data_IF_270123523066
#
_entry.id   IF_270123523066
#
_cell.length_a   1.000
_cell.length_b   1.000
_cell.length_c   1.000
_cell.angle_alpha   90.00
_cell.angle_beta   90.00
_cell.angle_gamma   90.00
#
_symmetry.space_group_name_H-M   'P 1'
#
loop_
_entity.id
_entity.type
_entity.pdbx_description
1 polymer ?
#
# COMPACT_ATOMS: atom_id res chain seq x y z
N UNK A 1 -1.46 -4.07 -11.05
CA UNK A 1 0.20 -3.49 -10.76
C UNK A 1 0.70 -4.52 -11.28
N UNK A 2 1.97 -4.71 -11.97
CA UNK A 2 2.28 -5.34 -12.32
C UNK A 2 4.27 -5.23 -11.68
N UNK A 3 5.33 -6.02 -11.79
CA UNK A 3 6.34 -6.18 -11.50
C UNK A 3 7.43 -4.79 -12.00
N UNK A 4 6.87 -4.53 -13.33
CA UNK A 4 7.78 -3.38 -14.25
C UNK A 4 7.08 -1.95 -13.25
N UNK A 5 6.29 -1.51 -13.05
CA UNK A 5 5.27 -0.78 -12.85
C UNK A 5 5.88 -0.38 -10.91
N UNK A 6 6.47 -1.87 -10.08
CA UNK A 6 6.87 -1.39 -8.91
C UNK A 6 8.08 -1.40 -8.81
N UNK A 7 9.08 -1.39 -10.07
CA UNK A 7 10.70 -1.68 -9.81
C UNK A 7 10.44 0.36 -10.50
N UNK A 8 9.56 0.33 -10.71
CA UNK A 8 10.01 2.39 -11.67
C UNK A 8 9.14 3.21 -10.29
N UNK A 9 8.58 2.46 -9.48
CA UNK A 9 8.11 3.14 -7.93
C UNK A 9 9.57 2.94 -7.07
N UNK A 10 10.49 1.74 -7.57
CA UNK A 10 11.49 1.82 -6.42
C UNK A 10 11.61 0.43 -5.79
N UNK A 11 10.50 -0.33 -6.08
CA UNK A 11 11.08 -1.23 -5.28
C UNK A 11 12.29 -2.25 -6.35
N UNK A 12 13.00 -3.17 -4.96
CA UNK A 12 14.23 -3.94 -5.44
C UNK A 12 13.56 -4.83 -6.81
N UNK A 13 14.52 -4.89 -7.72
CA UNK A 13 14.11 -6.13 -9.29
C UNK A 13 13.90 -7.33 -8.45
N UNK A 14 14.18 -7.83 -7.73
CA UNK A 14 14.85 -8.83 -7.05
C UNK A 14 13.09 -9.55 -6.08
N UNK A 15 12.59 -8.17 -5.69
CA UNK A 15 11.10 -8.53 -4.64
C UNK A 15 10.17 -7.77 -5.31
N UNK A 16 10.52 -7.11 -6.52
CA UNK A 16 9.30 -6.52 -7.40
C UNK A 16 8.04 -7.66 -7.80
N UNK A 17 8.84 -8.99 -8.03
CA UNK A 17 8.13 -10.07 -8.99
C UNK A 17 7.38 -10.56 -7.56
N UNK A 18 8.20 -10.78 -6.64
CA UNK A 18 7.45 -11.20 -5.44
C UNK A 18 5.86 -10.49 -4.45
N UNK A 19 6.39 -9.12 -4.70
CA UNK A 19 5.09 -8.35 -4.14
C UNK A 19 4.15 -7.91 -4.99
N UNK A 20 4.67 -8.33 -6.31
CA UNK A 20 3.06 -8.01 -7.32
C UNK A 20 2.38 -9.50 -7.28
N UNK A 21 2.99 -10.18 -7.08
CA UNK A 21 1.84 -11.73 -6.92
C UNK A 21 1.49 -11.66 -5.81
N UNK A 22 2.06 -11.33 -4.51
CA UNK A 22 1.81 -11.50 -3.28
C UNK A 22 -0.03 -9.88 -3.41
N UNK A 23 0.64 -9.08 -3.76
CA UNK A 23 -0.51 -7.77 -3.82
C UNK A 23 -1.92 -8.64 -4.96
N UNK A 24 -1.81 -8.89 -6.17
CA UNK A 24 -2.62 -9.74 -6.87
C UNK A 24 -3.25 -10.72 -6.41
N UNK A 25 -2.78 -11.62 -5.70
CA UNK A 25 -3.52 -12.58 -4.87
C UNK A 25 -4.47 -12.74 -3.66
N UNK A 26 -4.35 -11.04 -3.11
CA UNK A 26 -5.32 -10.86 -2.49
C UNK A 26 -5.88 -9.35 -2.19
N UNK A 27 -5.49 -8.82 -3.60
CA UNK A 27 -6.51 -7.53 -3.48
C UNK A 27 -7.64 -7.72 -4.09
N UNK A 28 -8.33 -8.50 -4.70
CA UNK A 28 -9.78 -9.06 -4.95
C UNK A 28 -10.40 -9.55 -4.13
N UNK A 29 -9.66 -10.11 -2.94
CA UNK A 29 -10.51 -10.38 -1.85
C UNK A 29 -10.79 -9.52 -1.14
N UNK A 30 -9.28 -8.72 -0.88
CA UNK A 30 -9.82 -7.52 0.23
C UNK A 30 -10.71 -6.34 -0.38
N UNK A 31 -10.52 -6.10 -1.63
CA UNK A 31 -11.80 -5.26 -2.49
C UNK A 31 -13.44 -5.71 -1.90
N UNK A 32 -13.36 -6.85 -2.37
CA UNK A 32 -14.59 -7.60 -1.70
C UNK A 32 -15.25 -7.37 -0.97
N UNK A 33 -14.59 -7.99 0.26
CA UNK A 33 -14.64 -7.54 1.68
C UNK A 33 -14.67 -6.09 1.94
N UNK A 34 -14.18 -5.00 1.27
CA UNK A 34 -14.26 -3.84 2.23
C UNK A 34 -15.80 -3.02 1.32
N UNK A 35 -16.10 -3.87 -0.15
CA UNK A 35 -17.23 -3.56 -0.55
C UNK A 35 -18.74 -3.96 0.05
N UNK A 36 -18.52 -5.33 0.79
CA UNK A 36 -19.58 -5.95 1.40
C UNK A 36 -19.65 -5.46 2.81
N UNK A 37 -18.45 -4.94 3.82
CA UNK A 37 -18.44 -4.12 4.95
C UNK A 37 -19.18 -2.76 4.72
N UNK A 38 -18.99 -1.77 3.60
CA UNK A 38 -19.67 -0.81 2.74
C UNK A 38 -21.41 -1.12 3.09
N UNK A 39 -21.45 -2.21 2.14
CA UNK A 39 -23.20 -1.86 1.87
C UNK A 39 -23.67 -2.60 3.33
N UNK A 40 -22.75 -3.27 4.06
CA UNK A 40 -23.51 -3.72 5.49
C UNK A 40 -23.87 -2.61 6.15
N UNK A 41 -22.71 -1.68 6.55
CA UNK A 41 -22.92 -0.23 7.38
C UNK A 41 -24.38 0.03 6.64
N UNK A 42 -24.22 0.43 5.81
CA UNK A 42 -25.12 1.42 4.64
C UNK A 42 -26.55 0.98 5.19
N UNK A 43 -26.80 -0.46 5.19
CA UNK A 43 -28.23 -1.34 5.59
C UNK A 43 -28.43 -1.34 6.65
N UNK A 44 -27.20 -1.14 7.93
CA UNK A 44 -28.08 -1.44 9.12
C UNK A 44 -27.53 0.19 9.78
N UNK A 45 -27.78 1.35 9.11
CA UNK A 45 -27.31 2.35 9.43
C UNK A 45 -26.07 2.90 10.08
N UNK A 46 -24.64 2.28 9.76
CA UNK A 46 -23.75 2.55 10.65
C UNK A 46 -22.95 3.77 9.26
N UNK A 47 -21.56 4.14 9.99
CA UNK A 47 -20.87 4.94 9.47
C UNK A 47 -19.44 4.03 8.25
N UNK A 48 -19.75 4.47 7.55
CA UNK A 48 -18.61 3.37 6.61
C UNK A 48 -17.33 4.25 6.01
N UNK A 49 -17.57 5.67 6.13
CA UNK A 49 -16.86 6.67 5.60
C UNK A 49 -15.18 5.98 5.69
N UNK A 50 -14.42 5.87 6.28
CA UNK A 50 -13.14 5.04 6.24
C UNK A 50 -12.83 3.95 5.58
N UNK A 51 -13.76 3.03 5.44
CA UNK A 51 -13.92 1.60 5.03
C UNK A 51 -13.90 2.13 3.09
N UNK A 52 -14.87 2.85 3.20
CA UNK A 52 -15.07 3.62 1.44
C UNK A 52 -13.26 4.63 1.25
N UNK A 53 -12.52 4.79 1.99
CA UNK A 53 -11.43 6.48 1.90
C UNK A 53 -10.26 4.94 1.59
N UNK A 54 -10.53 4.12 2.61
CA UNK A 54 -9.35 2.85 2.61
C UNK A 54 -9.65 1.81 1.26
N UNK A 55 -10.66 2.10 0.81
CA UNK A 55 -11.22 0.98 -0.73
C UNK A 55 -10.57 2.12 -1.82
N UNK A 56 -11.01 3.48 -1.66
CA UNK A 56 -10.65 4.31 -3.01
C UNK A 56 -9.16 4.66 -3.31
N UNK A 57 -8.13 4.15 -1.89
CA UNK A 57 -6.94 4.42 -2.06
C UNK A 57 -6.24 3.15 -2.11
N UNK A 58 -6.38 2.24 -1.81
CA UNK A 58 -5.91 0.89 -2.43
C UNK A 58 -6.16 0.83 -3.60
N UNK A 59 -7.63 1.23 -4.31
CA UNK A 59 -7.68 1.61 -5.70
C UNK A 59 -6.75 2.31 -6.55
N UNK A 60 -6.07 3.31 -5.86
CA UNK A 60 -5.64 4.09 -6.50
C UNK A 60 -3.97 3.58 -6.66
N UNK A 61 -3.30 2.55 -5.17
CA UNK A 61 -2.50 2.12 -5.60
C UNK A 61 -2.08 0.74 -6.46
N UNK A 62 -3.22 -0.31 -7.09
CA UNK A 62 -3.46 -0.81 -7.57
C UNK A 62 -3.40 -0.77 -8.85
N UNK A 63 -3.69 0.67 -9.38
CA UNK A 63 -3.32 1.09 -10.69
C UNK A 63 -1.92 2.24 -10.69
N UNK A 64 -1.13 1.99 -9.40
CA UNK A 64 -0.15 3.10 -9.69
C UNK A 64 0.04 4.48 -9.94
N UNK A 65 -1.45 4.36 -9.14
CA UNK A 65 -1.93 6.37 -9.58
C UNK A 65 -2.17 6.61 -7.98
N UNK A 66 -1.56 6.21 -6.81
CA UNK A 66 -1.22 7.04 -5.73
C UNK A 66 -0.61 8.15 -5.42
N UNK A 67 -1.15 9.29 -5.07
CA UNK A 67 -0.02 10.30 -5.03
C UNK A 67 -0.03 11.19 -3.44
N UNK A 68 1.14 10.75 -2.60
CA UNK A 68 1.52 11.00 -1.46
C UNK A 68 1.13 13.21 -0.60
N UNK A 69 1.53 13.39 -1.84
CA UNK A 69 0.83 14.90 -1.76
C UNK A 69 0.53 15.54 -3.28
N UNK A 70 -0.46 16.40 -2.97
CA UNK A 70 -0.38 17.14 -4.75
C UNK A 70 0.42 16.97 -5.56
N UNK A 71 1.82 17.40 -5.13
CA UNK A 71 2.69 17.78 -6.19
C UNK A 71 3.54 16.81 -6.14
N UNK A 72 3.34 15.50 -5.94
CA UNK A 72 4.32 14.22 -5.72
C UNK A 72 4.04 13.46 -7.11
N UNK A 73 4.96 12.74 -7.59
CA UNK A 73 4.14 12.03 -9.09
C UNK A 73 3.62 11.08 -8.50
N UNK A 74 2.05 10.37 -9.72
CA UNK A 74 1.50 9.45 -9.00
C UNK A 74 2.43 8.36 -9.28
N UNK A 75 2.08 7.31 -8.44
CA UNK A 75 3.02 5.73 -8.38
C UNK A 75 2.48 4.91 -7.33
N UNK A 76 3.57 3.81 -7.27
CA UNK A 76 2.94 2.98 -5.93
C UNK A 76 3.91 3.52 -4.60
N UNK A 77 3.10 3.39 -3.49
CA UNK A 77 4.03 3.64 -2.27
C UNK A 77 3.74 2.69 -0.98
N UNK A 78 5.43 2.22 -1.21
CA UNK A 78 4.71 0.79 -0.03
C UNK A 78 4.48 1.06 1.45
N UNK A 79 5.09 2.92 1.66
CA UNK A 79 4.63 3.23 2.85
C UNK A 79 2.91 3.48 3.47
N UNK A 80 2.54 3.69 2.21
CA UNK A 80 0.81 3.97 1.91
C UNK A 80 0.39 2.29 2.05
N UNK A 81 0.88 1.75 1.06
CA UNK A 81 -0.03 0.26 0.87
C UNK A 81 -0.02 -0.52 2.35
N UNK A 82 1.34 -0.28 2.78
CA UNK A 82 1.80 -1.13 4.24
C UNK A 82 0.67 -0.64 5.58
N UNK A 83 0.54 0.79 5.55
CA UNK A 83 -0.56 1.50 6.28
C UNK A 83 -2.01 1.15 6.02
N UNK A 84 -2.25 1.03 4.70
CA UNK A 84 -3.82 0.48 4.20
C UNK A 84 -4.28 -1.02 4.46
N UNK A 85 -3.11 -1.97 3.91
CA UNK A 85 -2.99 -3.19 4.22
C UNK A 85 -3.23 -3.54 5.85
N UNK A 86 -2.44 -2.68 6.89
CA UNK A 86 -2.33 -2.95 8.06
C UNK A 86 -4.12 -2.53 8.84
N UNK A 87 -4.55 -1.60 8.35
CA UNK A 87 -6.28 -0.91 8.40
C UNK A 87 -7.09 -2.61 7.93
N UNK A 88 -6.62 -3.06 6.65
CA UNK A 88 -7.55 -3.65 6.32
C UNK A 88 -7.48 -4.98 6.98
N UNK A 89 -6.93 -5.31 7.95
CA UNK A 89 -6.62 -6.79 8.98
C UNK A 89 -7.97 -6.71 9.74
N UNK A 90 -8.05 -5.30 10.41
CA UNK A 90 -9.52 -5.27 11.57
C UNK A 90 -10.48 -5.47 10.92
N UNK A 91 -11.01 -5.98 9.39
CA UNK A 91 -12.32 -6.07 8.82
C UNK A 91 -12.20 -7.52 7.92
N UNK A 92 -10.72 -8.02 8.02
CA UNK A 92 -11.13 -9.13 7.14
C UNK A 92 -10.94 -10.34 7.88
N UNK A 93 -11.89 -11.35 6.94
CA UNK A 93 -12.01 -13.04 7.50
C UNK A 93 -10.81 -13.80 7.14
N UNK A 94 -10.91 -14.62 8.62
CA UNK A 94 -9.69 -15.85 9.68
C UNK A 94 -9.02 -16.19 7.75
N UNK A 95 -9.91 -16.48 6.65
CA UNK A 95 -9.29 -16.89 5.32
C UNK A 95 -8.07 -16.09 4.49
N UNK A 96 -8.44 -14.52 4.94
CA UNK A 96 -7.63 -14.05 3.63
C UNK A 96 -6.89 -13.30 5.13
N UNK A 97 -6.94 -13.13 6.07
CA UNK A 97 -5.45 -12.97 6.91
C UNK A 97 -4.23 -13.35 7.16
N UNK A 98 -4.03 -14.64 6.70
CA UNK A 98 -2.43 -15.23 6.62
C UNK A 98 -1.35 -14.63 5.77
N UNK A 99 -2.28 -14.62 4.18
CA UNK A 99 -1.11 -14.05 3.19
C UNK A 99 -1.59 -12.55 2.95
N UNK A 100 -2.76 -11.79 3.43
CA UNK A 100 -2.42 -10.58 4.29
C UNK A 100 -1.55 -9.45 4.92
N UNK A 101 -1.32 -10.90 6.11
CA UNK A 101 -0.16 -10.74 6.90
C UNK A 101 1.07 -10.89 6.14
N UNK A 102 1.56 -11.81 4.93
CA UNK A 102 2.74 -12.07 4.54
C UNK A 102 2.86 -10.53 3.43
N UNK A 103 1.50 -9.87 2.98
CA UNK A 103 2.05 -9.18 2.03
C UNK A 103 2.24 -7.65 3.07
N UNK A 104 1.86 -7.72 4.47
CA UNK A 104 2.15 -6.52 4.86
C UNK A 104 3.90 -6.90 5.76
N UNK A 105 4.07 -7.91 5.70
CA UNK A 105 5.54 -7.76 5.73
C UNK A 105 6.33 -7.82 4.72
N UNK A 106 6.14 -8.54 3.79
CA UNK A 106 7.07 -7.47 2.50
C UNK A 106 7.18 -6.27 1.93
N UNK A 107 5.46 -5.45 2.68
CA UNK A 107 5.40 -3.86 1.99
C UNK A 107 6.05 -3.40 3.50
N UNK A 108 6.44 -3.55 4.55
CA UNK A 108 7.05 -3.51 5.62
C UNK A 108 8.54 -3.46 5.30
N UNK A 109 9.06 -4.84 5.08
CA UNK A 109 10.97 -4.43 4.77
C UNK A 109 11.03 -3.44 3.55
N UNK A 110 10.14 -3.25 2.25
CA UNK A 110 10.29 -2.29 1.45
C UNK A 110 10.16 -0.82 1.83
N UNK A 111 9.53 -0.63 2.61
CA UNK A 111 9.22 1.01 2.97
C UNK A 111 10.58 1.05 4.27
N UNK A 112 10.82 -0.06 4.67
CA UNK A 112 12.24 0.38 5.62
C UNK A 112 13.46 0.71 4.80
N UNK A 113 13.32 0.73 3.82
CA UNK A 113 14.10 0.50 2.26
C UNK A 113 14.30 1.92 2.06
N UNK A 114 12.87 2.40 1.95
CA UNK A 114 12.69 3.57 0.98
C UNK A 114 12.78 4.83 2.30
N UNK A 115 12.64 4.30 3.58
CA UNK A 115 13.19 5.56 4.79
C UNK A 115 13.87 5.50 4.80
N UNK A 116 15.21 4.59 5.04
CA UNK A 116 16.71 4.50 4.90
C UNK A 116 17.65 5.22 3.68
N UNK A 117 16.69 5.07 2.32
CA UNK A 117 17.66 5.91 1.49
C UNK A 117 17.32 7.31 1.36
N UNK A 118 15.65 7.84 2.01
CA UNK A 118 15.37 9.03 2.21
C UNK A 118 16.24 9.86 2.84
N UNK A 119 16.44 9.13 4.37
CA UNK A 119 17.22 10.03 5.70
C UNK A 119 18.96 10.05 4.96
N UNK A 120 19.59 8.86 4.23
CA UNK A 120 20.69 8.99 3.17
C UNK A 120 20.64 10.24 2.76
N UNK A 121 20.14 10.28 1.99
CA UNK A 121 19.66 11.36 0.68
C UNK A 121 19.67 12.63 1.74
N UNK A 122 19.26 13.24 2.49
CA UNK A 122 18.36 14.15 3.37
C UNK A 122 19.89 14.50 4.32
N UNK A 123 20.50 13.71 4.71
CA UNK A 123 22.11 13.74 5.05
C UNK A 123 23.06 14.23 4.27
N UNK A 124 23.04 13.26 2.94
CA UNK A 124 23.86 14.13 1.97
C UNK A 124 23.77 15.48 1.31
N UNK A 125 22.56 15.64 1.29
CA UNK A 125 21.94 16.96 1.39
C UNK A 125 22.41 18.26 1.82
N UNK A 126 22.42 17.81 3.43
CA UNK A 126 22.88 18.65 4.33
C UNK A 126 24.60 19.05 4.27
N UNK A 127 25.13 17.81 3.92
CA UNK A 127 26.22 17.96 4.23
C UNK A 127 26.54 19.29 2.80
N UNK A 128 26.02 19.24 1.60
CA UNK A 128 26.32 20.11 0.38
C UNK A 128 25.75 21.01 0.62
N UNK A 129 25.08 21.50 1.40
CA UNK A 129 24.52 23.30 1.54
C UNK A 129 25.62 23.60 2.79
N UNK A 130 25.98 22.53 3.40
CA UNK A 130 26.61 23.36 4.29
C UNK A 130 28.70 23.85 3.67
N UNK A 131 28.97 23.46 2.59
CA UNK A 131 30.06 23.59 1.62
C UNK A 131 29.42 25.03 0.38
#
# INVERSE_FOLDING_TARGET
>A
MNSAELIAAGAHPDEAGTIAAAWTWVYDGIREELTARVRTARKLGGDATRVKEIRRELGQLDRCAHRGCTQSPPGFSAYAALRLVQECLLYLPLELLGDTHRLAALLADWARIERAEAERSARLAEVYRRD
#
